data_IF_540765501780
#
_entry.id   IF_540765501780
#
_cell.length_a   1.000
_cell.length_b   1.000
_cell.length_c   1.000
_cell.angle_alpha   90.00
_cell.angle_beta   90.00
_cell.angle_gamma   90.00
#
_symmetry.space_group_name_H-M   'P 1'
#
loop_
_entity.id
_entity.type
_entity.pdbx_description
1 polymer ?
#
# COMPACT_ATOMS: atom_id res chain seq x y z
N UNK A 1 13.66 31.71 -43.30
CA UNK A 1 13.61 31.06 -41.97
C UNK A 1 12.83 29.53 -42.39
N UNK A 2 11.92 29.32 -42.88
CA UNK A 2 11.29 27.83 -42.83
C UNK A 2 11.62 26.66 -43.73
N UNK A 3 12.83 27.03 -44.82
CA UNK A 3 13.59 25.65 -45.59
C UNK A 3 14.70 25.08 -44.55
N UNK A 4 15.47 25.60 -43.99
CA UNK A 4 16.31 25.12 -42.96
C UNK A 4 15.65 24.50 -41.59
N UNK A 5 14.30 25.38 -41.49
CA UNK A 5 13.85 23.91 -40.13
C UNK A 5 13.07 22.43 -40.71
N UNK A 6 13.01 22.65 -42.39
CA UNK A 6 12.83 21.17 -42.96
C UNK A 6 13.58 20.86 -43.13
N UNK A 7 15.12 21.07 -43.58
CA UNK A 7 15.87 20.20 -43.78
C UNK A 7 16.06 19.45 -43.19
N UNK A 8 16.48 19.86 -41.80
CA UNK A 8 16.98 19.53 -40.28
C UNK A 8 15.87 18.69 -39.63
N UNK A 9 14.35 18.47 -40.30
CA UNK A 9 13.54 17.26 -39.63
C UNK A 9 13.63 16.25 -40.66
N UNK A 10 14.00 16.53 -41.99
CA UNK A 10 14.35 16.01 -43.45
C UNK A 10 15.37 14.68 -43.17
N UNK A 11 16.43 15.11 -42.17
CA UNK A 11 17.95 14.46 -42.03
C UNK A 11 17.19 13.70 -41.00
N UNK A 12 16.59 13.71 -39.68
CA UNK A 12 16.15 13.16 -38.17
C UNK A 12 15.22 12.33 -39.13
N UNK A 13 14.45 12.11 -40.08
CA UNK A 13 13.43 11.05 -40.56
C UNK A 13 14.09 10.44 -41.09
N UNK A 14 15.15 10.74 -42.04
CA UNK A 14 16.21 9.78 -42.86
C UNK A 14 17.14 8.68 -41.94
N UNK A 15 17.09 9.41 -41.03
CA UNK A 15 18.36 8.68 -39.79
C UNK A 15 16.60 7.86 -39.34
N UNK A 16 15.95 7.89 -38.81
CA UNK A 16 15.23 7.11 -38.05
C UNK A 16 14.68 6.03 -38.98
N UNK A 17 14.78 6.12 -40.69
CA UNK A 17 14.11 5.42 -41.52
C UNK A 17 14.83 4.56 -42.04
N UNK A 18 16.53 4.74 -41.17
CA UNK A 18 17.53 4.17 -41.67
C UNK A 18 17.66 2.52 -41.46
N UNK A 19 18.12 1.29 -42.16
CA UNK A 19 18.33 0.07 -41.67
C UNK A 19 19.44 0.24 -40.72
N UNK A 20 20.15 0.93 -40.55
CA UNK A 20 21.22 1.32 -39.17
C UNK A 20 20.49 1.68 -37.72
N UNK A 21 19.44 2.63 -37.76
CA UNK A 21 18.54 2.61 -36.86
C UNK A 21 17.80 1.87 -36.21
N UNK A 22 17.31 1.00 -37.15
CA UNK A 22 16.47 -0.39 -37.09
C UNK A 22 17.45 -1.10 -36.05
N UNK A 23 18.44 -1.67 -36.73
CA UNK A 23 19.43 -2.44 -36.03
C UNK A 23 20.04 -2.13 -34.33
N UNK A 24 20.22 -0.91 -34.54
CA UNK A 24 20.72 -0.34 -33.47
C UNK A 24 19.49 -0.48 -32.16
N UNK A 25 18.34 -0.07 -32.91
CA UNK A 25 17.46 0.26 -31.95
C UNK A 25 17.30 -1.47 -31.00
N UNK A 26 17.26 -2.13 -31.92
CA UNK A 26 17.09 -3.73 -31.59
C UNK A 26 18.00 -4.14 -30.65
N UNK A 27 19.16 -3.73 -31.31
CA UNK A 27 20.47 -4.23 -30.42
C UNK A 27 20.33 -3.82 -28.56
N UNK A 28 19.74 -2.21 -29.11
CA UNK A 28 20.06 -1.29 -27.05
C UNK A 28 18.79 -2.06 -26.63
N UNK A 29 17.62 -2.25 -27.23
CA UNK A 29 15.93 -3.16 -26.33
C UNK A 29 16.58 -4.21 -26.11
N UNK A 30 17.25 -5.00 -26.83
CA UNK A 30 17.92 -6.37 -26.23
C UNK A 30 19.04 -6.12 -25.02
N UNK A 31 20.07 -5.66 -25.21
CA UNK A 31 20.23 -5.24 -23.89
C UNK A 31 19.78 -4.77 -22.76
N UNK A 32 19.15 -3.61 -22.52
CA UNK A 32 18.21 -3.27 -21.64
C UNK A 32 17.01 -4.33 -21.13
N UNK A 33 16.87 -5.32 -21.94
CA UNK A 33 15.97 -6.57 -21.65
C UNK A 33 16.75 -7.92 -20.96
N UNK A 34 17.80 -7.63 -21.41
CA UNK A 34 18.98 -8.96 -20.63
C UNK A 34 19.14 -8.17 -19.09
N UNK A 35 18.97 -7.17 -18.85
CA UNK A 35 19.40 -6.33 -17.72
C UNK A 35 18.27 -6.72 -16.93
N UNK A 36 16.89 -6.38 -17.54
CA UNK A 36 15.59 -6.22 -16.49
C UNK A 36 15.42 -7.77 -16.28
N UNK A 37 15.05 -7.86 -14.72
CA UNK A 37 14.42 -9.19 -14.16
C UNK A 37 12.95 -9.37 -15.04
N UNK A 38 12.79 -10.72 -15.15
CA UNK A 38 11.45 -11.04 -15.64
C UNK A 38 9.93 -10.16 -14.91
N UNK A 39 9.33 -10.01 -16.20
CA UNK A 39 7.95 -9.58 -15.24
C UNK A 39 7.43 -10.42 -14.12
N UNK A 40 6.49 -10.23 -13.11
CA UNK A 40 5.50 -10.42 -12.33
C UNK A 40 4.67 -11.28 -12.94
N UNK A 41 4.47 -12.92 -13.11
CA UNK A 41 3.40 -13.46 -14.08
C UNK A 41 2.39 -13.15 -13.52
N UNK A 42 1.20 -12.85 -14.48
CA UNK A 42 -0.25 -12.95 -13.89
C UNK A 42 -0.98 -13.64 -12.93
N UNK A 43 -0.18 -15.09 -12.87
CA UNK A 43 -1.19 -16.00 -11.99
C UNK A 43 0.12 -15.81 -10.81
N UNK A 44 0.78 -14.45 -10.21
CA UNK A 44 1.65 -14.95 -9.06
C UNK A 44 1.12 -13.37 -8.28
N UNK A 45 0.69 -13.43 -7.15
CA UNK A 45 0.83 -12.30 -5.87
C UNK A 45 1.94 -11.66 -5.57
N UNK A 46 2.32 -10.25 -5.76
CA UNK A 46 2.83 -9.79 -4.79
C UNK A 46 3.03 -8.81 -4.22
N UNK A 47 3.74 -8.51 -3.66
CA UNK A 47 4.02 -7.10 -2.37
C UNK A 47 4.96 -6.44 -3.01
N UNK A 48 4.80 -5.23 -3.27
CA UNK A 48 5.89 -4.13 -3.26
C UNK A 48 6.01 -3.27 -1.96
N UNK A 49 7.60 -3.41 -1.63
CA UNK A 49 7.75 -2.85 -0.52
C UNK A 49 8.83 -1.39 -0.31
N UNK A 50 8.57 -0.52 -0.22
CA UNK A 50 9.28 0.65 0.17
C UNK A 50 9.91 1.15 1.31
N UNK A 51 10.92 1.47 1.93
CA UNK A 51 11.34 1.63 2.69
C UNK A 51 12.67 3.37 2.83
N UNK A 52 12.09 3.89 3.71
CA UNK A 52 12.69 5.44 3.64
C UNK A 52 14.14 5.20 3.82
N UNK A 53 14.72 6.18 2.89
CA UNK A 53 16.68 5.59 3.20
C UNK A 53 16.71 6.76 4.12
N UNK A 54 17.95 5.85 4.50
CA UNK A 54 18.18 6.61 6.27
C UNK A 54 17.77 7.84 6.98
N UNK A 55 16.60 7.05 7.12
CA UNK A 55 15.15 7.86 7.95
C UNK A 55 15.60 8.13 9.37
N UNK A 56 16.32 6.93 10.09
CA UNK A 56 17.01 7.56 11.50
C UNK A 56 17.66 8.84 11.47
N UNK A 57 18.55 9.19 10.55
CA UNK A 57 19.48 10.71 10.06
C UNK A 57 18.19 11.71 9.79
N UNK A 58 17.04 11.04 9.03
CA UNK A 58 16.44 12.61 8.60
C UNK A 58 15.48 12.69 10.19
N UNK A 59 14.91 12.14 11.27
CA UNK A 59 13.94 11.98 12.16
C UNK A 59 14.92 12.47 13.04
N UNK A 60 16.45 12.82 13.27
CA UNK A 60 16.58 13.32 14.53
C UNK A 60 16.65 14.18 15.15
N UNK A 61 15.89 14.44 16.05
CA UNK A 61 15.54 15.85 16.33
C UNK A 61 14.21 16.09 16.72
N UNK A 62 13.13 15.11 16.01
CA UNK A 62 11.68 15.33 16.03
C UNK A 62 11.53 14.41 17.63
N UNK A 63 9.99 14.84 18.01
CA UNK A 63 9.35 14.15 19.12
C UNK A 63 9.92 12.55 18.67
N UNK A 64 10.49 12.19 19.80
CA UNK A 64 10.51 10.61 20.68
C UNK A 64 9.91 9.91 21.84
N UNK A 65 9.07 8.74 21.71
CA UNK A 65 10.03 7.68 20.66
C UNK A 65 9.46 7.73 19.21
N UNK A 66 7.99 8.59 19.57
CA UNK A 66 6.98 8.29 17.96
C UNK A 66 6.48 10.15 17.77
N UNK A 67 6.24 10.85 16.65
CA UNK A 67 6.07 11.89 16.38
C UNK A 67 5.03 11.75 15.52
N UNK A 68 3.92 12.15 15.78
CA UNK A 68 2.66 12.01 15.77
C UNK A 68 2.50 12.61 14.10
N UNK A 69 3.06 13.96 13.86
CA UNK A 69 3.55 14.66 12.46
C UNK A 69 3.47 13.26 11.34
N UNK A 70 4.70 12.96 11.62
CA UNK A 70 5.91 12.04 11.12
C UNK A 70 4.73 10.94 10.79
N UNK A 71 4.10 10.12 11.34
CA UNK A 71 3.67 8.74 11.16
C UNK A 71 2.07 9.02 10.41
N UNK A 72 1.31 10.41 10.64
CA UNK A 72 0.24 10.94 10.35
C UNK A 72 0.48 11.69 8.52
N UNK A 73 1.49 11.79 7.74
CA UNK A 73 2.15 12.40 7.24
C UNK A 73 2.25 10.65 6.32
N UNK A 74 2.90 10.00 6.53
CA UNK A 74 3.10 8.16 5.93
C UNK A 74 1.94 7.47 5.84
N UNK A 75 1.11 7.75 7.06
CA UNK A 75 -0.63 7.53 6.95
C UNK A 75 -0.98 7.80 5.19
N UNK A 76 -1.10 9.20 5.50
CA UNK A 76 -1.64 10.16 4.46
C UNK A 76 -0.98 9.85 3.04
N UNK A 77 0.67 9.63 2.86
CA UNK A 77 1.06 9.12 1.83
C UNK A 77 0.82 7.66 1.42
N UNK A 78 0.55 6.82 2.47
CA UNK A 78 0.25 5.26 2.27
C UNK A 78 -1.31 5.19 1.43
N UNK A 79 -2.37 6.58 2.03
CA UNK A 79 -3.93 6.58 1.13
C UNK A 79 -3.60 6.99 -0.24
N UNK A 80 -2.78 8.19 -0.50
CA UNK A 80 -2.16 8.76 -2.31
C UNK A 80 -1.84 7.47 -2.69
N UNK A 81 -0.98 6.42 -2.08
CA UNK A 81 -0.45 5.50 -2.68
C UNK A 81 -1.99 4.66 -3.39
N UNK A 82 -2.15 4.16 -2.18
CA UNK A 82 -3.52 2.96 -2.59
C UNK A 82 -4.80 3.55 -3.39
N UNK A 83 -4.85 5.27 -3.63
CA UNK A 83 -5.32 5.61 -4.47
C UNK A 83 -4.92 5.70 -6.04
N UNK A 84 -3.62 5.72 -6.02
CA UNK A 84 -3.35 5.94 -7.37
C UNK A 84 -2.84 4.29 -7.72
N UNK A 85 -2.65 3.24 -6.99
CA UNK A 85 -1.97 2.24 -7.72
C UNK A 85 -2.92 0.55 -7.32
N UNK A 86 -3.88 1.18 -6.66
CA UNK A 86 -4.96 0.64 -6.21
C UNK A 86 -4.58 -1.04 -6.11
N UNK A 87 -3.80 -1.26 -4.92
CA UNK A 87 -3.63 -2.64 -4.13
C UNK A 87 -4.70 -2.91 -3.45
N UNK A 88 -4.85 -4.10 -3.12
CA UNK A 88 -5.72 -4.87 -2.02
C UNK A 88 -5.92 -4.55 -0.85
N UNK A 89 -4.77 -3.44 -0.64
CA UNK A 89 -3.99 -3.54 0.95
C UNK A 89 -3.37 -2.95 0.94
N UNK A 90 -2.98 -2.05 1.65
CA UNK A 90 -1.46 -1.42 2.12
C UNK A 90 -1.19 -1.64 3.83
N UNK A 91 0.01 -1.91 4.29
CA UNK A 91 0.10 -1.54 5.45
C UNK A 91 1.52 -1.11 5.94
N UNK A 92 1.51 -0.03 7.21
CA UNK A 92 2.47 0.86 6.95
C UNK A 92 2.99 0.44 8.42
N UNK A 93 4.18 0.82 8.70
CA UNK A 93 4.84 0.63 10.26
C UNK A 93 6.21 1.41 10.21
N UNK A 94 6.61 2.44 10.35
CA UNK A 94 8.09 2.67 10.75
C UNK A 94 7.94 3.57 9.66
N UNK A 95 8.75 3.10 9.05
CA UNK A 95 9.43 4.52 7.69
C UNK A 95 9.23 3.22 6.22
N UNK A 96 8.33 2.38 6.72
CA UNK A 96 8.09 0.80 5.48
C UNK A 96 6.81 0.82 5.15
N UNK A 97 6.75 0.78 3.71
CA UNK A 97 5.49 0.82 3.95
C UNK A 97 5.23 -0.66 2.24
N UNK A 98 4.25 -1.41 2.67
CA UNK A 98 3.96 -2.48 1.86
C UNK A 98 2.62 -2.45 1.38
N UNK A 99 2.51 -2.63 0.08
CA UNK A 99 1.52 -2.55 -0.61
C UNK A 99 1.22 -4.15 -1.63
N UNK A 100 0.30 -4.65 -1.30
CA UNK A 100 0.19 -6.13 -1.57
C UNK A 100 -1.24 -6.41 -2.93
N UNK A 101 -0.81 -7.21 -3.59
CA UNK A 101 -1.40 -7.57 -5.02
C UNK A 101 -1.39 -8.79 -5.26
N UNK A 102 -3.06 -8.72 -5.07
CA UNK A 102 -3.05 -10.54 -5.36
C UNK A 102 -3.05 -10.84 -7.09
N UNK A 103 -3.24 -12.02 -7.49
CA UNK A 103 -2.65 -12.49 -8.79
C UNK A 103 -3.65 -12.13 -9.76
N UNK A 104 -3.42 -11.53 -11.00
CA UNK A 104 -4.32 -10.90 -11.98
C UNK A 104 -5.33 -12.19 -12.40
N UNK A 105 -4.66 -13.25 -12.71
CA UNK A 105 -5.31 -14.51 -12.72
C UNK A 105 -4.64 -15.56 -12.02
N UNK A 106 -5.71 -15.83 -10.87
CA UNK A 106 -5.39 -16.99 -9.55
C UNK A 106 -5.55 -17.92 -10.09
N UNK A 107 -4.58 -18.71 -9.38
CA UNK A 107 -4.84 -20.26 -9.06
C UNK A 107 -6.23 -20.67 -8.86
N UNK A 108 -6.83 -21.56 -9.14
CA UNK A 108 -7.54 -21.97 -8.44
C UNK A 108 -7.76 -22.53 -6.81
N UNK A 109 -6.39 -22.87 -6.55
CA UNK A 109 -6.54 -23.57 -5.04
C UNK A 109 -5.90 -21.63 -4.32
N UNK A 110 -5.49 -20.85 -4.98
CA UNK A 110 -5.12 -19.40 -4.55
C UNK A 110 -6.47 -18.12 -4.58
N UNK A 111 -7.63 -18.92 -5.29
CA UNK A 111 -9.10 -17.55 -5.69
C UNK A 111 -9.64 -17.98 -4.38
N UNK A 112 -10.52 -16.49 -4.10
CA UNK A 112 -11.40 -16.11 -3.10
C UNK A 112 -12.21 -14.53 -3.64
N UNK A 113 -13.32 -15.09 -3.03
CA UNK A 113 -14.34 -14.09 -3.51
C UNK A 113 -14.11 -12.72 -2.64
N UNK A 114 -14.99 -11.50 -3.47
CA UNK A 114 -15.05 -10.39 -2.52
C UNK A 114 -14.84 -10.03 -1.69
N UNK A 115 -15.59 -10.67 -0.49
CA UNK A 115 -15.85 -10.93 0.85
C UNK A 115 -14.11 -11.92 1.16
N UNK A 116 -13.43 -12.26 0.73
CA UNK A 116 -12.62 -12.88 1.37
C UNK A 116 -12.43 -14.45 1.41
N UNK A 117 -13.24 -14.92 1.00
CA UNK A 117 -14.23 -16.58 1.36
C UNK A 117 -13.07 -17.40 0.41
N UNK A 118 -12.30 -18.39 0.76
CA UNK A 118 -11.50 -19.02 -0.51
C UNK A 118 -12.72 -19.96 -0.92
N UNK A 119 -12.76 -19.52 -2.78
CA UNK A 119 -13.27 -20.65 -3.76
C UNK A 119 -13.41 -21.81 -3.89
N UNK A 120 -13.81 -22.74 -3.65
CA UNK A 120 -13.94 -23.95 -3.78
C UNK A 120 -13.89 -24.36 -5.65
N UNK A 121 -12.48 -24.91 -5.59
CA UNK A 121 -12.12 -25.22 -7.26
C UNK A 121 -13.27 -26.31 -7.26
N UNK A 122 -14.15 -26.77 -6.77
CA UNK A 122 -14.96 -27.82 -7.15
C UNK A 122 -16.19 -27.09 -7.97
N UNK A 123 -16.52 -26.27 -7.36
CA UNK A 123 -17.88 -25.07 -7.28
C UNK A 123 -17.92 -24.77 -8.74
N UNK A 124 -16.22 -23.95 -8.49
CA UNK A 124 -16.32 -23.11 -10.54
C UNK A 124 -16.29 -23.46 -11.21
N UNK A 125 -15.64 -25.38 -11.33
CA UNK A 125 -15.98 -26.09 -12.36
C UNK A 125 -17.61 -26.28 -12.61
N UNK A 126 -18.55 -26.66 -11.78
CA UNK A 126 -20.03 -26.81 -12.16
C UNK A 126 -20.81 -25.84 -12.46
N UNK A 127 -20.54 -24.85 -12.19
CA UNK A 127 -20.65 -23.15 -12.73
C UNK A 127 -20.58 -22.98 -14.13
N UNK A 128 -19.25 -23.51 -14.95
CA UNK A 128 -18.86 -23.15 -15.90
C UNK A 128 -19.88 -24.36 -17.26
N UNK A 129 -19.88 -26.05 -16.21
CA UNK A 129 -20.79 -27.01 -17.04
C UNK A 129 -22.14 -26.63 -17.52
N UNK A 130 -22.94 -26.16 -16.15
CA UNK A 130 -24.19 -25.73 -16.34
C UNK A 130 -24.67 -24.51 -17.11
N UNK A 131 -23.54 -23.83 -17.73
CA UNK A 131 -23.77 -22.74 -18.60
C UNK A 131 -23.64 -23.24 -20.15
N UNK A 132 -23.16 -24.34 -20.28
CA UNK A 132 -23.51 -24.65 -21.97
C UNK A 132 -24.49 -25.41 -22.25
N UNK A 133 -25.44 -25.10 -21.63
CA UNK A 133 -26.79 -25.27 -22.95
C UNK A 133 -27.15 -24.09 -23.48
N UNK A 134 -26.90 -23.83 -25.15
CA UNK A 134 -27.47 -24.00 -26.10
C UNK A 134 -27.59 -22.81 -26.40
N UNK A 135 -26.49 -22.03 -27.39
CA UNK A 135 -26.70 -20.88 -28.32
C UNK A 135 -25.30 -20.46 -28.60
N UNK A 136 -24.57 -20.91 -29.21
CA UNK A 136 -23.97 -20.78 -30.80
C UNK A 136 -23.85 -19.40 -30.29
N UNK A 137 -22.78 -18.87 -29.05
CA UNK A 137 -21.77 -17.55 -28.69
C UNK A 137 -20.47 -17.45 -28.70
N UNK A 138 -19.67 -17.31 -30.31
CA UNK A 138 -18.13 -16.55 -30.07
C UNK A 138 -17.72 -16.32 -28.51
N UNK A 139 -16.82 -17.86 -28.16
CA UNK A 139 -16.11 -18.08 -26.94
C UNK A 139 -15.25 -16.74 -26.85
N UNK A 140 -15.47 -15.33 -26.20
CA UNK A 140 -14.83 -14.49 -25.77
C UNK A 140 -14.24 -14.86 -24.67
N UNK A 141 -12.62 -15.42 -24.93
CA UNK A 141 -11.61 -15.44 -24.35
C UNK A 141 -11.94 -14.39 -23.26
N UNK A 142 -11.68 -14.95 -22.21
CA UNK A 142 -11.86 -13.77 -21.09
C UNK A 142 -10.58 -12.51 -21.63
N UNK A 143 -10.39 -11.44 -21.10
CA UNK A 143 -9.32 -10.43 -21.74
C UNK A 143 -8.10 -11.30 -20.71
N UNK A 144 -6.97 -11.27 -21.08
CA UNK A 144 -5.44 -11.57 -20.16
C UNK A 144 -5.47 -10.35 -19.69
N UNK A 145 -5.73 -10.58 -18.24
CA UNK A 145 -5.58 -9.77 -17.08
C UNK A 145 -4.21 -9.77 -16.76
N UNK A 146 -3.71 -8.71 -16.71
CA UNK A 146 -2.39 -8.15 -16.69
C UNK A 146 -2.19 -7.60 -15.35
N UNK A 147 -1.15 -7.56 -14.56
CA UNK A 147 -0.22 -7.06 -13.52
C UNK A 147 -0.50 -5.14 -14.12
N UNK A 148 -0.86 -4.61 -13.06
CA UNK A 148 -0.31 -3.11 -13.41
C UNK A 148 1.05 -3.19 -14.01
N UNK A 149 1.17 -2.35 -14.84
CA UNK A 149 2.23 -1.91 -15.76
C UNK A 149 3.41 -3.45 -16.54
N UNK A 150 2.05 -4.32 -16.32
CA UNK A 150 2.64 -5.45 -17.07
C UNK A 150 3.24 -6.74 -16.08
N UNK A 151 3.54 -6.14 -14.90
CA UNK A 151 4.41 -6.54 -13.82
C UNK A 151 5.81 -6.52 -13.86
N UNK A 152 6.23 -5.36 -14.75
CA UNK A 152 7.72 -5.22 -14.61
C UNK A 152 8.40 -5.03 -13.20
N UNK A 153 8.78 -5.48 -12.64
CA UNK A 153 9.00 -5.22 -11.81
C UNK A 153 10.20 -3.82 -11.06
N UNK A 154 11.38 -3.60 -12.20
CA UNK A 154 11.67 -2.29 -12.34
C UNK A 154 10.79 -0.96 -12.03
N UNK A 155 9.99 -1.51 -12.99
CA UNK A 155 8.51 -0.04 -13.26
C UNK A 155 7.91 0.33 -12.28
N UNK A 156 8.20 -1.21 -11.41
CA UNK A 156 6.59 -1.06 -10.60
C UNK A 156 7.39 -0.78 -8.73
N UNK A 157 8.80 -0.86 -8.86
CA UNK A 157 9.54 -0.26 -7.65
C UNK A 157 9.98 1.02 -8.09
N UNK A 158 10.36 1.46 -9.17
CA UNK A 158 10.66 3.25 -9.07
C UNK A 158 9.93 3.65 -9.39
N UNK A 159 8.18 3.54 -9.88
CA UNK A 159 7.11 4.08 -9.56
C UNK A 159 6.48 4.65 -8.54
N UNK A 160 6.19 3.49 -7.51
CA UNK A 160 5.78 3.79 -6.68
C UNK A 160 6.83 4.31 -5.56
N UNK A 161 8.22 3.86 -5.48
CA UNK A 161 8.92 4.74 -4.27
C UNK A 161 8.97 6.24 -4.73
N UNK A 162 9.29 6.64 -6.04
CA UNK A 162 9.44 7.98 -6.86
C UNK A 162 7.94 8.72 -6.32
N UNK A 163 7.00 7.95 -6.79
CA UNK A 163 5.48 8.90 -6.21
C UNK A 163 4.92 8.74 -4.42
N UNK A 164 5.74 7.61 -3.39
CA UNK A 164 5.75 8.32 -2.20
C UNK A 164 6.51 8.67 -1.47
N UNK A 165 8.37 8.97 -2.36
CA UNK A 165 9.08 10.56 -1.75
C UNK A 165 8.19 11.83 -2.43
N UNK A 166 7.40 11.70 -3.19
CA UNK A 166 6.82 13.25 -3.77
C UNK A 166 5.88 13.60 -2.80
N UNK A 167 4.96 12.33 -2.26
CA UNK A 167 3.97 12.59 -1.56
C UNK A 167 4.37 12.75 -0.03
N UNK A 168 5.25 11.66 0.68
CA UNK A 168 5.72 11.83 1.74
C UNK A 168 6.11 13.35 2.16
N UNK A 169 6.84 14.13 1.23
CA UNK A 169 7.56 15.46 0.97
C UNK A 169 6.29 16.38 1.33
N UNK A 170 5.35 16.34 0.27
CA UNK A 170 4.55 17.07 0.53
C UNK A 170 3.78 17.22 1.28
N UNK A 171 3.21 15.74 1.98
CA UNK A 171 3.01 15.69 3.77
C UNK A 171 3.44 16.47 4.41
N UNK A 172 4.63 15.93 4.77
CA UNK A 172 5.18 16.81 5.87
C UNK A 172 5.41 18.87 5.54
N UNK A 173 5.62 19.05 4.75
CA UNK A 173 5.57 20.24 4.49
C UNK A 173 3.89 20.93 4.84
N UNK A 174 3.24 20.27 5.00
CA UNK A 174 1.90 20.70 5.71
C UNK A 174 1.68 20.78 7.07
N UNK A 175 2.63 20.02 7.50
CA UNK A 175 3.17 20.15 8.97
C UNK A 175 3.37 21.01 9.86
N UNK A 176 3.07 21.98 10.80
CA UNK A 176 3.92 22.70 11.91
C UNK A 176 4.99 21.71 12.72
N UNK A 177 6.31 22.88 12.74
CA UNK A 177 7.59 22.40 12.91
C UNK A 177 8.15 23.23 13.99
N UNK A 178 7.19 24.50 14.20
CA UNK A 178 7.75 25.18 14.97
C UNK A 178 8.04 25.12 16.46
N UNK A 179 7.57 23.95 17.19
CA UNK A 179 8.13 23.38 18.30
C UNK A 179 9.96 22.71 17.72
N UNK A 180 10.03 22.52 16.63
CA UNK A 180 11.28 22.00 16.69
C UNK A 180 12.98 23.00 16.32
N UNK A 181 13.99 22.77 16.22
CA UNK A 181 15.10 23.54 16.29
C UNK A 181 14.82 24.49 14.45
N UNK A 182 15.54 25.07 14.27
CA UNK A 182 15.15 25.89 12.69
C UNK A 182 16.20 24.49 11.41
N UNK A 183 17.15 24.03 12.23
CA UNK A 183 17.68 23.18 11.00
C UNK A 183 17.01 21.85 11.05
N UNK A 184 15.73 21.32 12.31
CA UNK A 184 15.07 20.31 12.03
C UNK A 184 13.74 20.94 11.31
N UNK A 185 13.36 21.87 11.50
CA UNK A 185 12.28 22.29 10.49
C UNK A 185 12.72 22.46 8.99
N UNK A 186 13.38 22.70 8.29
CA UNK A 186 14.06 23.48 7.33
C UNK A 186 14.27 21.86 6.57
N UNK A 187 14.83 20.75 7.25
CA UNK A 187 15.07 19.48 7.09
C UNK A 187 13.39 18.70 6.74
N UNK A 188 12.58 19.10 7.18
CA UNK A 188 10.90 17.98 7.71
C UNK A 188 10.60 19.00 6.53
N UNK A 189 10.66 20.68 6.00
CA UNK A 189 10.32 21.17 4.75
C UNK A 189 11.08 21.15 3.52
N UNK A 190 12.32 20.44 4.01
CA UNK A 190 13.33 20.64 2.72
C UNK A 190 13.07 19.76 1.48
N UNK A 191 11.79 18.97 1.42
CA UNK A 191 11.91 17.87 0.76
C UNK A 191 12.83 16.81 -0.28
N UNK A 192 13.65 16.12 1.23
CA UNK A 192 15.03 15.51 1.16
C UNK A 192 14.36 14.26 1.58
N UNK A 193 13.29 13.57 2.25
CA UNK A 193 13.04 12.24 1.70
C UNK A 193 12.68 11.49 0.55
N UNK A 194 13.38 10.03 0.62
CA UNK A 194 12.74 9.25 -0.29
C UNK A 194 12.62 8.37 -0.31
N UNK A 195 12.66 7.03 -1.12
CA UNK A 195 12.55 5.19 -0.74
C UNK A 195 12.82 4.72 -1.67
N UNK A 196 13.71 3.75 -1.19
CA UNK A 196 13.64 2.75 -1.97
C UNK A 196 12.50 1.75 -2.41
N UNK A 197 12.86 0.50 -3.36
CA UNK A 197 11.31 -0.11 -3.83
C UNK A 197 11.53 -1.36 -4.37
N UNK A 198 11.23 -2.38 -3.32
CA UNK A 198 11.61 -3.70 -4.27
C UNK A 198 10.02 -4.75 -4.18
N UNK A 199 10.03 -5.33 -5.43
CA UNK A 199 8.80 -6.24 -5.87
C UNK A 199 9.43 -7.48 -5.45
N UNK A 200 8.29 -8.31 -4.27
CA UNK A 200 8.47 -9.29 -4.14
C UNK A 200 7.08 -10.38 -4.56
N UNK A 201 7.78 -11.20 -5.41
CA UNK A 201 6.89 -11.98 -6.17
C UNK A 201 6.58 -13.09 -4.74
N UNK A 202 5.06 -13.86 -4.98
CA UNK A 202 5.17 -14.68 -3.87
C UNK A 202 4.45 -15.58 -4.29
N UNK A 203 4.32 -17.32 -3.29
CA UNK A 203 3.85 -18.52 -3.80
C UNK A 203 2.09 -18.22 -4.11
N UNK A 204 1.72 -17.76 -3.15
CA UNK A 204 -0.12 -17.36 -3.25
C UNK A 204 0.15 -16.13 -2.05
N UNK A 205 -1.42 -16.04 -2.21
CA UNK A 205 -1.86 -14.98 -1.19
C UNK A 205 -1.99 -15.31 0.47
N UNK A 206 -1.77 -16.08 0.80
CA UNK A 206 -1.64 -16.84 1.72
C UNK A 206 -0.34 -16.49 2.48
N UNK A 207 0.79 -16.68 1.85
CA UNK A 207 2.00 -16.29 2.11
C UNK A 207 2.35 -14.82 2.14
N UNK A 208 1.59 -13.83 1.17
CA UNK A 208 1.46 -12.13 1.27
C UNK A 208 0.86 -12.41 2.71
N UNK A 209 -0.21 -12.84 3.30
CA UNK A 209 -0.79 -12.58 4.23
C UNK A 209 0.64 -12.99 5.84
N UNK A 210 1.37 -14.25 5.32
CA UNK A 210 2.68 -14.51 6.59
C UNK A 210 3.35 -12.91 6.28
N UNK A 211 3.76 -12.61 5.17
CA UNK A 211 4.66 -12.01 4.95
C UNK A 211 4.00 -9.91 5.66
N UNK A 212 3.01 -9.96 5.62
CA UNK A 212 2.68 -8.56 6.68
C UNK A 212 2.47 -9.07 7.47
N UNK A 213 2.12 -10.03 7.91
CA UNK A 213 2.05 -10.54 9.96
C UNK A 213 3.18 -10.72 10.45
N UNK A 214 4.28 -11.37 10.04
CA UNK A 214 5.84 -11.11 9.89
C UNK A 214 6.04 -9.25 9.98
N UNK A 215 6.00 -8.76 9.22
CA UNK A 215 5.95 -7.23 9.55
C UNK A 215 5.58 -6.09 10.57
N UNK A 216 4.49 -6.65 11.18
CA UNK A 216 3.51 -6.49 11.66
C UNK A 216 4.12 -6.84 13.62
N UNK A 217 4.14 -8.38 13.59
CA UNK A 217 4.22 -9.13 14.67
C UNK A 217 5.23 -9.55 15.09
N UNK A 218 6.07 -9.38 14.61
CA UNK A 218 7.53 -10.05 15.02
C UNK A 218 8.67 -8.25 14.95
N UNK A 219 8.30 -7.78 13.54
CA UNK A 219 9.09 -6.46 13.06
C UNK A 219 8.94 -5.61 13.73
N UNK A 220 8.07 -4.96 13.29
CA UNK A 220 7.00 -3.66 13.77
C UNK A 220 7.13 -3.97 15.37
N UNK A 221 6.62 -4.76 16.11
CA UNK A 221 6.06 -4.91 17.23
C UNK A 221 8.04 -4.50 18.35
N UNK A 222 8.63 -5.16 17.33
CA UNK A 222 9.56 -5.61 18.69
C UNK A 222 10.61 -4.01 18.27
N UNK A 223 11.01 -3.31 16.87
CA UNK A 223 11.19 -2.35 16.90
C UNK A 223 10.33 -1.14 17.66
N UNK A 224 9.28 -1.14 17.56
CA UNK A 224 8.28 -0.45 18.21
C UNK A 224 8.86 -0.38 20.37
N UNK A 225 8.87 -1.37 20.40
CA UNK A 225 9.30 -1.81 22.07
C UNK A 225 10.59 -1.27 22.11
N UNK A 226 11.56 -1.57 20.90
CA UNK A 226 13.19 -1.04 21.46
C UNK A 226 13.16 0.22 21.18
N UNK A 227 12.49 1.19 20.49
CA UNK A 227 12.29 2.30 20.16
C UNK A 227 11.68 2.95 21.19
N UNK A 228 10.92 2.33 21.88
CA UNK A 228 10.12 3.11 23.51
C UNK A 228 11.59 2.66 24.61
N UNK A 229 11.74 1.71 24.73
CA UNK A 229 12.48 1.61 25.99
C UNK A 229 14.23 2.42 25.50
N UNK A 230 15.03 2.55 24.28
CA UNK A 230 15.74 3.29 24.00
C UNK A 230 15.44 5.26 24.57
N UNK A 231 14.13 5.40 24.65
CA UNK A 231 13.45 6.89 25.30
C UNK A 231 13.60 6.95 26.38
N UNK A 232 14.19 5.51 27.28
CA UNK A 232 13.64 5.66 28.62
C UNK A 232 15.30 5.53 29.42
N UNK A 233 15.97 4.69 28.29
CA UNK A 233 17.24 3.84 29.36
C UNK A 233 17.91 4.20 28.28
N UNK A 234 19.09 4.06 29.16
CA UNK A 234 20.72 4.25 28.21
C UNK A 234 21.12 3.02 27.54
N UNK A 235 21.70 3.15 26.44
CA UNK A 235 22.35 2.34 25.56
C UNK A 235 22.61 1.34 26.11
N UNK A 236 23.55 1.19 27.48
CA UNK A 236 24.45 0.40 28.26
C UNK A 236 23.14 -0.83 28.99
N UNK A 237 22.03 0.12 29.56
CA UNK A 237 21.38 -0.72 30.38
C UNK A 237 20.62 -1.61 29.26
N UNK A 238 20.34 -1.44 27.65
CA UNK A 238 19.46 -2.40 26.94
C UNK A 238 20.43 -3.30 26.46
N UNK A 239 21.66 -3.40 26.71
CA UNK A 239 22.74 -4.32 26.00
C UNK A 239 22.10 -5.99 26.27
N UNK A 240 21.85 -6.68 25.56
CA UNK A 240 21.88 -8.44 25.65
C UNK A 240 20.59 -8.41 26.00
N UNK A 241 19.30 -7.18 26.18
CA UNK A 241 18.07 -7.38 26.28
C UNK A 241 16.95 -7.98 25.08
N UNK A 242 16.73 -8.96 25.57
CA UNK A 242 15.30 -9.37 24.80
C UNK A 242 14.12 -8.93 25.18
N UNK A 243 13.41 -9.34 23.96
CA UNK A 243 12.08 -8.16 23.82
C UNK A 243 10.91 -8.38 25.68
N UNK A 244 10.87 -9.69 25.68
CA UNK A 244 10.10 -10.11 27.53
C UNK A 244 10.73 -9.07 28.41
N UNK A 245 12.29 -9.17 28.42
CA UNK A 245 13.31 -8.53 29.55
C UNK A 245 13.18 -6.53 29.16
N UNK A 246 12.78 -6.02 27.96
CA UNK A 246 12.68 -4.67 28.17
C UNK A 246 10.91 -4.43 28.17
N UNK A 247 9.98 -5.16 28.06
CA UNK A 247 8.89 -4.66 28.52
C UNK A 247 8.85 -4.66 30.30
N UNK A 248 9.32 -6.02 30.76
CA UNK A 248 9.67 -6.14 32.21
C UNK A 248 10.31 -4.55 32.94
N UNK A 249 11.35 -3.87 32.31
CA UNK A 249 12.27 -3.33 32.72
C UNK A 249 11.20 -1.85 32.47
N UNK A 250 10.43 -1.39 31.21
CA UNK A 250 9.34 -0.38 31.46
C UNK A 250 8.10 -0.44 31.96
N UNK A 251 7.61 -1.70 32.42
CA UNK A 251 6.66 -1.62 33.64
C UNK A 251 7.59 -1.62 34.93
N UNK A 252 7.96 -2.12 35.25
CA UNK A 252 8.87 -2.19 36.75
C UNK A 252 9.82 -1.33 36.75
N UNK A 253 10.54 -0.12 35.89
CA UNK A 253 11.01 0.97 36.12
C UNK A 253 10.67 1.79 35.90
N UNK A 254 9.00 2.12 35.31
CA UNK A 254 9.05 3.49 34.77
C UNK A 254 7.37 3.15 34.62
N UNK A 255 6.42 1.91 35.10
CA UNK A 255 5.09 1.89 34.95
C UNK A 255 4.52 1.90 33.91
N UNK A 256 5.38 1.66 32.47
CA UNK A 256 4.86 1.79 31.32
C UNK A 256 4.67 0.32 30.96
N UNK A 257 2.85 0.27 30.83
CA UNK A 257 2.69 -0.75 29.88
C UNK A 257 2.56 0.05 28.43
N UNK A 258 2.85 -0.56 27.41
CA UNK A 258 3.20 0.06 25.91
C UNK A 258 2.14 0.21 25.02
N UNK A 259 0.94 -1.20 25.65
CA UNK A 259 0.13 -1.22 24.93
C UNK A 259 -0.86 0.26 25.42
N UNK A 260 -1.37 0.02 26.80
CA UNK A 260 -1.92 1.23 27.24
C UNK A 260 -1.68 2.58 27.14
N UNK A 261 -0.26 2.65 26.92
CA UNK A 261 0.33 3.98 26.57
C UNK A 261 0.10 4.35 25.12
N UNK A 262 0.87 3.84 24.10
CA UNK A 262 1.12 3.93 22.68
C UNK A 262 0.27 3.80 22.05
N UNK A 263 -0.76 2.33 22.62
CA UNK A 263 -1.74 2.35 21.24
C UNK A 263 -1.39 1.33 20.26
N UNK A 264 -2.24 0.22 19.58
CA UNK A 264 -1.83 -0.28 18.64
C UNK A 264 -1.54 0.57 17.26
N UNK A 265 -1.33 1.21 16.89
CA UNK A 265 -0.68 2.23 15.85
C UNK A 265 0.50 2.08 15.80
N UNK A 266 1.18 2.72 16.72
CA UNK A 266 2.67 2.66 16.94
C UNK A 266 3.39 1.19 17.05
N UNK A 267 2.54 0.35 18.14
CA UNK A 267 2.91 -0.89 18.42
C UNK A 267 2.94 -1.92 17.40
N UNK A 268 1.94 -1.71 16.28
CA UNK A 268 1.55 -3.02 15.21
C UNK A 268 1.57 -2.37 13.22
N UNK A 269 1.05 -1.47 14.01
CA UNK A 269 1.48 -0.24 12.33
C UNK A 269 -0.17 -0.20 12.39
N UNK A 270 -0.47 0.26 10.68
CA UNK A 270 -1.78 0.74 10.49
C UNK A 270 -1.78 0.25 8.81
N UNK A 271 -3.24 -0.57 8.75
CA UNK A 271 -3.66 -1.21 7.74
C UNK A 271 -4.39 -0.16 6.86
N UNK A 272 -4.23 -0.25 5.47
CA UNK A 272 -5.34 0.55 5.03
C UNK A 272 -6.09 -0.53 3.62
N UNK A 273 -7.26 -0.23 3.80
CA UNK A 273 -8.54 -0.79 2.76
C UNK A 273 -9.28 -0.25 2.35
N UNK A 274 -10.33 -0.15 0.95
CA UNK A 274 -11.29 -0.14 0.72
C UNK A 274 -12.39 -0.39 1.82
N UNK A 275 -13.26 0.83 2.72
CA UNK A 275 -14.59 0.28 2.79
C UNK A 275 -15.89 0.90 2.14
N UNK A 276 -16.51 0.01 1.89
CA UNK A 276 -17.56 0.15 1.13
C UNK A 276 -19.22 0.28 2.59
N UNK A 277 -19.53 1.86 2.39
CA UNK A 277 -20.52 2.50 3.05
C UNK A 277 -21.39 2.81 2.25
N UNK A 278 -22.74 2.94 3.15
CA UNK A 278 -23.69 3.34 3.20
C UNK A 278 -24.31 4.54 3.34
N UNK A 279 -24.94 5.69 2.30
CA UNK A 279 -25.22 7.03 2.62
C UNK A 279 -26.77 7.06 2.60
N UNK A 280 -27.88 7.01 3.48
CA UNK A 280 -29.11 7.71 3.96
C UNK A 280 -29.11 8.78 3.05
N UNK A 281 -30.29 8.84 2.61
CA UNK A 281 -30.73 10.41 1.75
C UNK A 281 -30.81 11.51 2.54
N UNK A 282 -31.04 10.99 3.94
CA UNK A 282 -30.78 12.36 5.10
C UNK A 282 -29.55 13.19 5.36
N UNK A 283 -28.21 12.43 5.56
CA UNK A 283 -27.46 12.55 5.42
C UNK A 283 -26.20 13.13 4.15
N UNK A 284 -27.08 13.75 3.06
CA UNK A 284 -26.72 14.14 1.92
C UNK A 284 -27.09 15.63 1.55
N UNK A 285 -25.91 16.39 1.82
CA UNK A 285 -26.01 17.64 1.52
C UNK A 285 -25.82 17.96 0.11
N UNK A 286 -26.79 18.04 -0.64
CA UNK A 286 -26.76 17.86 -2.68
C UNK A 286 -27.13 18.77 -2.98
N UNK A 287 -27.18 19.62 -3.60
CA UNK A 287 -27.65 20.98 -4.60
C UNK A 287 -29.19 20.72 -4.83
N UNK A 288 -30.04 21.41 -4.62
CA UNK A 288 -31.37 20.80 -5.23
C UNK A 288 -31.60 20.55 -6.63
N UNK A 289 -30.78 20.41 -7.34
CA UNK A 289 -31.10 20.36 -8.99
C UNK A 289 -30.39 18.89 -8.57
N UNK A 290 -29.20 18.00 -8.07
CA UNK A 290 -28.85 16.81 -8.45
C UNK A 290 -30.26 15.79 -7.88
N UNK A 291 -31.27 16.26 -7.06
CA UNK A 291 -32.39 15.35 -6.59
C UNK A 291 -33.23 15.72 -7.78
N UNK A 292 -33.28 16.51 -8.09
CA UNK A 292 -34.52 16.25 -8.97
C UNK A 292 -34.27 15.32 -10.68
N UNK A 293 -33.11 14.81 -10.48
CA UNK A 293 -32.40 13.44 -11.63
C UNK A 293 -32.85 12.00 -11.19
N UNK A 294 -32.96 12.09 -9.79
CA UNK A 294 -32.88 10.80 -9.55
C UNK A 294 -34.29 10.52 -9.21
N UNK A 295 -34.02 9.12 -10.07
CA UNK A 295 -35.32 7.96 -9.89
C UNK A 295 -35.81 6.85 -9.13
N UNK A 296 -35.17 6.93 -7.63
CA UNK A 296 -35.45 5.86 -6.62
C UNK A 296 -34.55 6.41 -5.73
N UNK A 297 -35.69 6.32 -4.15
CA UNK A 297 -35.16 6.52 -3.09
C UNK A 297 -34.30 5.52 -2.09
N UNK A 298 -33.27 4.78 -2.58
CA UNK A 298 -32.45 3.68 -2.54
C UNK A 298 -31.37 4.41 -2.17
N UNK A 299 -30.47 3.62 -0.72
CA UNK A 299 -29.34 4.19 -0.24
C UNK A 299 -28.29 4.09 -1.15
N UNK A 300 -27.63 5.07 -0.88
CA UNK A 300 -26.15 5.22 -1.92
C UNK A 300 -24.94 4.22 -1.55
N UNK A 301 -24.64 3.30 -2.04
CA UNK A 301 -23.64 2.73 -1.67
C UNK A 301 -22.25 3.39 -2.35
N UNK A 302 -21.09 3.67 -1.40
CA UNK A 302 -20.38 4.50 -1.60
C UNK A 302 -18.79 3.75 -1.11
N UNK A 303 -17.43 4.55 -1.65
CA UNK A 303 -15.97 3.70 -1.77
C UNK A 303 -15.60 4.45 -1.19
N UNK A 304 -14.89 4.46 0.30
CA UNK A 304 -13.64 5.18 0.59
C UNK A 304 -12.28 4.31 1.23
N UNK A 305 -11.64 5.03 1.21
CA UNK A 305 -10.29 4.54 2.29
C UNK A 305 -10.08 4.78 3.04
N UNK A 306 -10.21 3.43 4.46
CA UNK A 306 -9.70 3.63 6.10
C UNK A 306 -8.88 3.14 6.54
N UNK A 307 -8.58 3.40 7.56
CA UNK A 307 -7.09 2.87 8.10
C UNK A 307 -7.76 2.23 9.20
N UNK A 308 -7.04 1.17 9.99
CA UNK A 308 -7.57 0.28 11.29
C UNK A 308 -5.97 0.32 11.51
N UNK A 309 -5.30 0.07 13.00
CA UNK A 309 -4.24 -0.13 13.61
C UNK A 309 -5.40 -1.49 14.91
N UNK A 310 -4.44 -2.59 15.03
CA UNK A 310 -4.65 -3.09 15.31
C UNK A 310 -3.40 -4.57 15.91
N UNK A 311 -3.88 -5.64 16.80
CA UNK A 311 -2.35 -6.21 17.10
C UNK A 311 -3.05 -7.86 15.84
N UNK A 312 -2.57 -7.92 14.84
CA UNK A 312 -3.18 -9.01 14.12
C UNK A 312 -2.41 -10.30 14.40
N UNK A 313 -2.14 -10.28 15.30
CA UNK A 313 -1.81 -12.09 16.16
C UNK A 313 -3.60 -11.84 16.64
N UNK A 314 -4.21 -11.25 17.26
CA UNK A 314 -5.25 -11.35 17.81
C UNK A 314 -6.46 -12.45 17.22
N UNK A 315 -6.59 -12.22 15.99
CA UNK A 315 -7.07 -13.03 14.68
C UNK A 315 -6.66 -14.19 14.37
N UNK A 316 -7.41 -15.16 14.20
CA UNK A 316 -6.91 -16.55 13.56
C UNK A 316 -6.26 -16.48 12.33
N UNK A 317 -5.70 -17.24 11.64
CA UNK A 317 -5.22 -17.57 10.65
C UNK A 317 -6.03 -17.77 9.27
N UNK A 318 -7.10 -17.84 9.28
CA UNK A 318 -8.39 -18.00 8.21
C UNK A 318 -8.52 -16.47 8.20
N UNK A 319 -8.69 -16.29 9.31
CA UNK A 319 -9.54 -14.32 9.38
C UNK A 319 -8.20 -13.80 9.01
N UNK A 320 -7.08 -13.71 9.06
CA UNK A 320 -5.95 -12.84 8.49
C UNK A 320 -5.72 -12.99 6.45
N UNK A 321 -5.78 -14.36 6.47
CA UNK A 321 -6.18 -14.44 4.63
C UNK A 321 -7.46 -14.14 4.36
N UNK A 322 -8.40 -14.43 5.13
CA UNK A 322 -9.80 -13.81 4.67
C UNK A 322 -10.09 -12.42 4.63
N UNK A 323 -9.40 -11.58 5.30
CA UNK A 323 -9.15 -10.10 5.94
C UNK A 323 -7.97 -9.14 4.77
N UNK A 324 -7.15 -10.23 3.94
CA UNK A 324 -6.68 -9.91 3.11
C UNK A 324 -6.88 -10.17 1.70
N UNK A 325 -7.97 -10.64 1.57
CA UNK A 325 -8.12 -11.42 0.41
C UNK A 325 -9.41 -10.72 0.11
N UNK A 326 -10.14 -10.31 1.23
CA UNK A 326 -11.49 -9.30 0.81
C UNK A 326 -11.12 -8.14 -0.13
N UNK A 327 -11.71 -7.70 -1.16
CA UNK A 327 -11.97 -6.52 -1.64
C UNK A 327 -12.26 -5.66 -1.05
N UNK A 328 -13.00 -5.37 -0.04
CA UNK A 328 -13.16 -4.17 0.99
C UNK A 328 -12.69 -4.70 1.98
N UNK A 329 -12.72 -3.74 3.68
CA UNK A 329 -12.52 -4.20 4.92
C UNK A 329 -13.79 -4.47 4.92
N UNK A 330 -13.51 -6.22 5.76
CA UNK A 330 -15.00 -6.90 5.49
C UNK A 330 -15.68 -6.31 7.07
N UNK A 331 -16.98 -6.74 7.27
CA UNK A 331 -17.46 -6.23 7.86
C UNK A 331 -17.78 -7.95 8.70
N UNK A 332 -17.57 -8.77 9.43
CA UNK A 332 -18.48 -9.74 10.12
C UNK A 332 -17.97 -9.34 11.92
N UNK A 333 -18.76 -10.36 12.73
CA UNK A 333 -18.54 -10.00 13.77
C UNK A 333 -16.73 -10.02 14.82
N UNK A 334 -16.11 -10.59 14.36
CA UNK A 334 -14.95 -10.16 14.82
C UNK A 334 -13.36 -9.40 13.66
N UNK A 335 -14.61 -8.70 13.05
CA UNK A 335 -13.35 -8.08 12.02
C UNK A 335 -12.60 -6.95 12.31
N UNK A 336 -11.22 -7.11 12.24
CA UNK A 336 -10.53 -5.62 12.84
C UNK A 336 -11.07 -4.27 12.70
N UNK A 337 -10.55 -3.41 14.00
CA UNK A 337 -10.86 -2.46 13.89
C UNK A 337 -10.54 -1.48 12.83
N UNK A 338 -11.30 -0.19 12.67
CA UNK A 338 -11.31 0.81 11.78
C UNK A 338 -10.73 1.94 12.70
N UNK A 339 -10.02 2.84 12.36
CA UNK A 339 -9.46 4.03 13.03
C UNK A 339 -10.85 5.01 13.28
N UNK A 340 -11.01 6.00 14.23
CA UNK A 340 -12.21 6.74 13.40
C UNK A 340 -11.73 8.09 12.62
N UNK A 341 -12.45 8.29 12.23
CA UNK A 341 -12.47 9.23 10.81
C UNK A 341 -11.91 10.69 11.60
N UNK A 342 -11.12 11.13 11.50
CA UNK A 342 -11.02 12.70 11.43
C UNK A 342 -11.36 14.00 10.35
N UNK A 343 -12.04 14.36 11.15
CA UNK A 343 -13.44 15.22 10.67
C UNK A 343 -12.96 16.01 9.69
N UNK A 344 -14.01 16.63 8.52
CA UNK A 344 -13.79 16.84 7.62
C UNK A 344 -13.03 17.34 6.32
N UNK A 345 -12.20 15.86 6.52
CA UNK A 345 -11.11 14.94 5.25
C UNK A 345 -12.06 14.71 4.14
N UNK A 346 -12.18 15.61 3.48
CA UNK A 346 -12.54 15.23 2.04
C UNK A 346 -12.90 13.77 1.52
N UNK A 347 -14.21 12.94 1.30
CA UNK A 347 -14.68 12.41 1.15
C UNK A 347 -14.11 12.43 0.00
N UNK A 348 -13.56 10.82 -0.77
CA UNK A 348 -12.92 11.18 -1.90
C UNK A 348 -13.55 10.59 -2.32
N UNK A 349 -14.60 10.90 -3.26
CA UNK A 349 -15.38 10.88 -4.51
C UNK A 349 -14.85 10.09 -5.32
N UNK A 350 -14.93 8.52 -5.64
CA UNK A 350 -14.59 8.03 -6.85
C UNK A 350 -15.89 7.58 -7.22
#
# INVERSE_FOLDING_TARGET
MNASRSSKIATALAAVASKHTHELGTRLKALEAVAAPPPVAASTPYVIRIDAVGFSVFTTGIAKPFDSRLKDAMVATTIDLVTKFQPIMAYHHSDEISLVYPAAMPAPNDSYSDSGEKIDPSVSIVTEELSKDKRSKRVKTLPDKTHLYSGRIQKLASVVSSYASARLNFHLSTFDWEDCSLKVKERMKGHEAYFDGRVCPLPDLYTAMECIFWRSNFDGFRNSVSGIAQNYFKHSQLQNKNLPQLLEMLSSHHNIDVYEKYGPKYLFGTWIKKEEYTISLDQINLPPEALKHRKSDEPIVRRRFRSGSFNWADYSEEDRVKFLAAKTWPVYQNSPPMDPIKGDSTIYYI
#
